data_IF_915642711358
#
_entry.id   IF_915642711358
#
_cell.length_a   1.000
_cell.length_b   1.000
_cell.length_c   1.000
_cell.angle_alpha   90.00
_cell.angle_beta   90.00
_cell.angle_gamma   90.00
#
_symmetry.space_group_name_H-M   'P 1'
#
loop_
_entity.id
_entity.type
_entity.pdbx_description
1 polymer ?
#
# COMPACT_ATOMS: atom_id res chain seq x y z
N UNK A 1 6.73 21.00 20.63
CA UNK A 1 5.56 20.55 21.16
C UNK A 1 5.88 18.97 21.72
N UNK A 2 5.06 18.87 22.93
CA UNK A 2 5.19 17.35 23.32
C UNK A 2 4.42 16.12 22.51
N UNK A 3 4.42 14.66 22.67
CA UNK A 3 4.04 13.96 22.24
C UNK A 3 2.74 14.38 22.47
N UNK A 4 2.00 14.08 23.54
CA UNK A 4 0.48 14.02 23.46
C UNK A 4 0.20 15.49 22.70
N UNK A 5 0.24 16.58 22.65
CA UNK A 5 -0.39 17.36 22.15
C UNK A 5 -0.85 17.75 21.07
N UNK A 6 0.66 16.62 20.02
CA UNK A 6 0.44 16.42 18.53
C UNK A 6 -0.92 15.07 18.81
N UNK A 7 -0.97 14.37 19.24
CA UNK A 7 -2.18 12.98 19.48
C UNK A 7 -3.35 14.14 19.63
N UNK A 8 -3.57 15.25 20.61
CA UNK A 8 -4.51 15.58 20.74
C UNK A 8 -4.86 16.34 19.46
N UNK A 9 -3.98 17.17 18.86
CA UNK A 9 -4.52 18.35 17.95
C UNK A 9 -4.73 17.31 16.24
N UNK A 10 -4.08 16.44 16.51
CA UNK A 10 -4.24 15.92 15.42
C UNK A 10 -6.14 14.59 15.24
N UNK A 11 -5.78 14.28 16.42
CA UNK A 11 -7.42 13.54 16.39
C UNK A 11 -8.84 14.50 16.45
N UNK A 12 -8.35 16.25 16.95
CA UNK A 12 -9.14 17.07 16.85
C UNK A 12 -9.40 17.16 15.77
N UNK A 13 -8.34 18.07 15.06
CA UNK A 13 -8.80 17.62 13.37
C UNK A 13 -9.12 16.95 12.96
N UNK A 14 -8.70 15.32 12.73
CA UNK A 14 -9.64 14.56 12.00
C UNK A 14 -11.28 14.21 12.35
N UNK A 15 -11.56 14.75 13.48
CA UNK A 15 -12.87 14.96 13.93
C UNK A 15 -13.54 16.17 12.97
N UNK A 16 -12.62 17.40 12.79
CA UNK A 16 -13.42 18.70 11.89
C UNK A 16 -13.66 18.14 10.73
N UNK A 17 -12.52 17.46 10.07
CA UNK A 17 -12.24 16.97 8.96
C UNK A 17 -13.68 15.94 8.14
N UNK A 18 -13.59 15.46 9.00
CA UNK A 18 -14.71 14.31 8.94
C UNK A 18 -16.10 14.34 9.22
N UNK A 19 -16.33 15.09 10.06
CA UNK A 19 -17.80 15.67 10.74
C UNK A 19 -19.08 15.73 9.84
N UNK A 20 -20.07 15.29 9.33
CA UNK A 20 -20.76 15.51 8.08
C UNK A 20 -20.21 14.88 6.90
N UNK A 21 -19.03 14.67 6.80
CA UNK A 21 -18.29 14.36 5.69
C UNK A 21 -18.08 13.70 5.00
N UNK A 22 -18.16 13.38 3.74
CA UNK A 22 -17.62 11.56 3.15
C UNK A 22 -16.17 11.96 3.07
N UNK A 23 -15.57 10.66 2.93
CA UNK A 23 -13.94 10.72 2.38
C UNK A 23 -13.87 11.43 0.81
N UNK A 24 -12.81 12.38 0.87
CA UNK A 24 -12.75 13.05 -0.40
C UNK A 24 -11.21 13.95 0.25
N UNK A 25 -11.44 15.46 -0.06
CA UNK A 25 -10.35 16.43 -0.03
C UNK A 25 -9.98 16.49 1.62
N UNK A 26 -10.98 15.93 2.52
CA UNK A 26 -10.70 15.81 3.89
C UNK A 26 -9.19 15.28 4.18
N UNK A 27 -9.31 13.76 3.71
CA UNK A 27 -8.17 12.64 4.00
C UNK A 27 -6.93 13.38 3.18
N UNK A 28 -6.59 14.23 2.07
CA UNK A 28 -5.58 14.56 1.80
C UNK A 28 -5.34 15.82 2.45
N UNK A 29 -5.84 16.64 2.84
CA UNK A 29 -5.68 17.61 3.85
C UNK A 29 -5.14 17.13 5.49
N UNK A 30 -5.74 15.97 5.49
CA UNK A 30 -5.17 14.87 7.18
C UNK A 30 -3.92 14.66 6.84
N UNK A 31 -3.88 13.92 5.37
CA UNK A 31 -2.12 13.31 4.66
C UNK A 31 -1.22 14.56 5.39
N UNK A 32 -1.22 15.58 4.28
CA UNK A 32 -0.79 16.45 4.01
C UNK A 32 -0.70 17.47 5.64
N UNK A 33 -1.35 17.45 6.53
CA UNK A 33 -1.37 18.03 7.78
C UNK A 33 -0.22 16.72 8.89
N UNK A 34 -0.56 15.67 8.76
CA UNK A 34 0.36 14.24 9.44
C UNK A 34 1.81 14.60 9.16
N UNK A 35 1.86 14.80 7.50
CA UNK A 35 3.57 14.99 6.54
C UNK A 35 4.14 16.65 7.33
N UNK A 36 3.56 17.78 7.42
CA UNK A 36 3.81 18.58 7.71
C UNK A 36 4.26 18.53 9.59
N UNK A 37 3.63 18.11 10.28
CA UNK A 37 3.86 18.48 11.49
C UNK A 37 4.73 16.84 11.81
N UNK A 38 5.12 15.98 10.95
CA UNK A 38 6.11 15.16 11.00
C UNK A 38 7.64 15.77 10.61
N UNK A 39 7.60 16.57 9.49
CA UNK A 39 8.86 16.93 9.22
C UNK A 39 8.97 18.02 10.73
N UNK A 40 8.45 18.85 10.90
CA UNK A 40 8.43 19.77 12.49
C UNK A 40 8.66 18.77 13.19
N UNK A 41 8.66 18.01 13.93
CA UNK A 41 9.11 17.01 15.17
C UNK A 41 10.17 16.52 15.07
N UNK A 42 10.62 15.86 13.77
CA UNK A 42 11.71 15.23 13.44
C UNK A 42 12.84 16.00 13.41
N UNK A 43 13.69 15.53 14.22
CA UNK A 43 15.11 16.15 14.77
C UNK A 43 15.66 16.22 13.77
N UNK A 44 16.60 17.48 13.23
CA UNK A 44 17.54 17.63 12.22
C UNK A 44 18.72 16.24 11.55
N UNK A 45 18.97 15.73 12.64
CA UNK A 45 19.69 14.65 12.70
C UNK A 45 19.41 13.66 12.08
N UNK A 46 17.90 13.41 12.23
CA UNK A 46 17.00 12.08 11.57
C UNK A 46 16.37 12.41 9.92
N UNK A 47 16.66 14.02 9.48
CA UNK A 47 16.31 14.55 8.05
C UNK A 47 17.13 13.98 7.03
N UNK A 48 17.46 12.47 6.93
CA UNK A 48 17.76 12.22 5.40
C UNK A 48 17.45 12.11 4.74
N UNK A 49 18.13 12.02 3.04
CA UNK A 49 17.62 12.14 2.09
C UNK A 49 16.53 11.00 1.49
N UNK A 50 16.61 10.01 2.13
CA UNK A 50 15.30 8.82 2.36
C UNK A 50 14.31 9.50 2.81
N UNK A 51 14.55 10.24 3.93
CA UNK A 51 13.05 11.12 4.87
C UNK A 51 12.89 12.56 4.34
N UNK A 52 13.33 13.04 3.37
CA UNK A 52 12.63 14.07 2.52
C UNK A 52 11.91 13.31 1.30
N UNK A 53 12.71 12.54 0.68
CA UNK A 53 11.97 11.76 -0.12
C UNK A 53 10.52 11.51 0.08
N UNK A 54 10.51 10.89 1.40
CA UNK A 54 9.05 10.33 1.88
C UNK A 54 8.33 11.23 2.19
N UNK A 55 8.84 12.38 2.74
CA UNK A 55 8.25 13.65 3.35
C UNK A 55 7.49 13.72 2.05
N UNK A 56 8.19 14.51 1.24
CA UNK A 56 7.50 14.55 -0.59
C UNK A 56 6.54 13.93 -1.55
N UNK A 57 6.51 12.53 -0.93
CA UNK A 57 5.81 11.68 -1.78
C UNK A 57 4.83 11.65 -0.61
N UNK A 58 4.68 11.72 0.63
CA UNK A 58 3.26 11.73 1.28
C UNK A 58 2.47 13.28 1.26
N UNK A 59 3.32 14.11 0.70
CA UNK A 59 2.48 15.17 -0.02
C UNK A 59 1.80 15.07 -1.12
N UNK A 60 2.51 14.23 -1.61
CA UNK A 60 2.06 14.06 -2.94
C UNK A 60 0.93 13.16 -2.96
N UNK A 61 0.76 11.93 -2.15
CA UNK A 61 -0.06 10.85 -1.88
C UNK A 61 -1.35 11.86 -1.50
N UNK A 62 -1.20 12.70 -0.89
CA UNK A 62 -2.14 13.51 -0.09
C UNK A 62 -2.85 14.25 -1.07
N UNK A 63 -2.19 14.66 -2.36
CA UNK A 63 -2.62 15.94 -2.94
C UNK A 63 -3.19 14.54 -3.82
N UNK A 64 -2.72 13.58 -4.73
CA UNK A 64 -3.46 12.40 -5.47
C UNK A 64 -4.63 12.15 -4.79
N UNK A 65 -4.96 11.40 -3.35
CA UNK A 65 -5.74 11.27 -2.75
C UNK A 65 -7.14 12.25 -2.77
N UNK A 66 -6.90 13.51 -2.21
CA UNK A 66 -7.79 14.89 -3.00
C UNK A 66 -8.28 15.00 -4.68
N UNK A 67 -7.04 14.42 -5.37
CA UNK A 67 -7.69 14.80 -6.94
C UNK A 67 -8.66 13.34 -6.92
N UNK A 68 -8.06 11.88 -6.93
CA UNK A 68 -9.08 11.00 -6.86
C UNK A 68 -9.73 10.44 -6.11
N UNK A 69 -9.38 10.62 -4.86
CA UNK A 69 -10.18 9.59 -3.73
C UNK A 69 -10.35 8.47 -3.83
N UNK A 70 -9.64 7.85 -4.56
CA UNK A 70 -9.59 6.09 -4.87
C UNK A 70 -8.83 5.12 -3.91
N UNK A 71 -8.77 3.94 -4.21
CA UNK A 71 -8.04 2.65 -3.39
C UNK A 71 -6.85 2.94 -3.39
N UNK A 72 -6.08 3.02 -4.95
CA UNK A 72 -4.50 3.03 -5.35
C UNK A 72 -4.43 4.73 -4.37
N UNK A 73 -5.12 5.66 -4.39
CA UNK A 73 -4.37 6.50 -3.93
C UNK A 73 -5.06 6.76 -2.23
N UNK A 74 -5.47 6.03 -1.50
CA UNK A 74 -5.55 5.55 -0.40
C UNK A 74 -4.35 4.89 -0.02
N UNK A 75 -3.92 3.81 -0.43
CA UNK A 75 -3.08 2.59 -0.71
C UNK A 75 -1.52 3.70 -0.39
N UNK A 76 -1.46 4.55 -1.38
CA UNK A 76 -0.26 5.62 -0.97
C UNK A 76 0.06 6.61 -0.34
N UNK A 77 -1.33 7.44 0.14
CA UNK A 77 -1.21 8.13 1.37
C UNK A 77 -1.00 7.13 2.82
N UNK A 78 -1.25 5.99 2.63
CA UNK A 78 -1.24 5.24 4.22
C UNK A 78 0.16 4.31 4.05
N UNK A 79 0.47 3.89 3.07
CA UNK A 79 1.90 3.21 2.92
C UNK A 79 2.88 4.79 2.94
N UNK A 80 2.51 5.92 2.76
CA UNK A 80 3.61 6.92 2.40
C UNK A 80 3.69 7.88 3.71
N UNK A 81 2.64 7.56 4.99
CA UNK A 81 2.22 8.53 5.94
C UNK A 81 3.37 6.58 7.11
N UNK A 82 3.04 5.83 6.91
CA UNK A 82 3.66 4.88 7.58
C UNK A 82 4.71 4.59 7.51
N UNK A 83 5.26 4.87 6.12
CA UNK A 83 7.08 5.06 6.26
C UNK A 83 7.50 6.28 6.60
N UNK A 84 7.54 7.14 6.27
CA UNK A 84 7.32 8.42 6.83
C UNK A 84 7.90 9.08 8.36
N UNK A 85 6.70 8.02 9.16
CA UNK A 85 6.38 7.99 10.82
C UNK A 85 7.70 7.42 11.01
N UNK A 86 7.64 5.93 10.33
CA UNK A 86 8.90 4.90 11.00
C UNK A 86 10.16 5.50 10.48
N UNK A 87 10.78 6.32 9.82
CA UNK A 87 11.77 6.78 8.83
C UNK A 87 11.85 7.90 10.02
N UNK A 88 11.30 8.77 10.65
CA UNK A 88 11.36 9.90 11.59
C UNK A 88 11.85 9.29 12.78
N UNK A 89 11.55 8.36 13.68
CA UNK A 89 12.14 7.66 14.63
C UNK A 89 13.06 7.06 14.39
N UNK A 90 13.44 5.81 13.27
CA UNK A 90 14.26 4.94 12.87
C UNK A 90 15.30 5.49 11.86
N UNK A 91 16.32 5.79 11.89
CA UNK A 91 17.68 6.45 10.75
C UNK A 91 17.88 4.61 10.08
N UNK A 92 18.08 3.81 10.50
CA UNK A 92 19.14 2.44 10.50
C UNK A 92 18.01 1.33 10.27
N UNK A 93 17.07 1.45 11.17
CA UNK A 93 16.03 -0.03 10.51
C UNK A 93 15.40 0.11 9.26
N UNK A 94 15.96 -1.43 9.20
CA UNK A 94 15.05 -1.90 7.41
C UNK A 94 13.73 -1.70 7.54
N UNK A 95 12.81 -1.08 6.08
CA UNK A 95 11.73 -0.88 5.87
C UNK A 95 10.64 -2.36 6.50
N UNK A 96 10.98 -3.26 6.00
CA UNK A 96 10.36 -4.62 5.84
C UNK A 96 9.84 -4.89 7.43
N UNK A 97 10.93 -4.03 8.35
CA UNK A 97 10.04 -4.22 10.09
C UNK A 97 8.98 -3.34 10.14
N UNK A 98 8.75 -2.23 9.54
CA UNK A 98 7.52 -1.70 9.38
C UNK A 98 6.61 -2.59 9.52
N UNK A 99 6.10 -3.77 8.93
CA UNK A 99 5.02 -4.21 9.15
C UNK A 99 4.57 -5.05 10.66
N UNK A 100 5.64 -5.63 10.86
CA UNK A 100 5.42 -6.20 12.48
C UNK A 100 5.74 -5.07 13.13
N UNK A 101 6.23 -4.45 13.41
CA UNK A 101 6.13 -2.97 14.04
C UNK A 101 4.61 -2.39 13.91
N UNK A 102 4.27 -1.80 12.99
CA UNK A 102 2.88 -1.44 12.90
C UNK A 102 1.82 -2.65 13.48
N UNK A 103 2.00 -3.57 13.37
CA UNK A 103 0.81 -4.87 13.88
C UNK A 103 1.16 -4.88 16.03
N UNK A 104 2.78 -4.95 15.87
CA UNK A 104 2.36 -4.73 17.08
C UNK A 104 1.84 -3.94 18.15
N UNK A 105 2.30 -2.22 17.43
CA UNK A 105 1.92 -1.52 17.86
C UNK A 105 0.32 -1.23 17.88
N UNK A 106 -0.41 -1.54 16.65
CA UNK A 106 -2.04 -1.60 17.09
C UNK A 106 -2.15 -2.71 18.15
N UNK A 107 -1.37 -4.06 18.24
CA UNK A 107 -2.55 -4.55 19.11
C UNK A 107 -2.09 -4.32 20.82
N UNK A 108 -0.46 -3.30 20.62
CA UNK A 108 -0.19 -3.50 21.89
C UNK A 108 -0.60 -1.56 22.20
N UNK A 109 -1.27 -0.84 21.41
CA UNK A 109 -2.29 0.57 21.35
C UNK A 109 -3.08 0.21 22.82
N UNK A 110 -3.66 -0.70 22.71
CA UNK A 110 -4.71 -0.34 24.20
C UNK A 110 -4.56 -0.59 25.81
N UNK A 111 -3.05 -1.26 25.57
CA UNK A 111 -2.37 -1.41 26.60
C UNK A 111 -1.29 -0.18 26.99
N UNK A 112 -0.90 0.17 26.06
CA UNK A 112 -0.16 1.59 26.28
C UNK A 112 -1.06 2.73 25.96
N UNK A 113 -1.98 2.33 25.66
CA UNK A 113 -3.10 4.06 26.39
C UNK A 113 -2.95 4.23 27.67
N UNK A 114 -3.26 2.83 28.58
CA UNK A 114 -3.46 2.70 29.86
C UNK A 114 -2.10 3.04 30.43
N UNK A 115 -1.13 2.81 30.09
CA UNK A 115 0.11 3.32 30.30
C UNK A 115 1.09 4.57 30.24
N UNK A 116 -0.13 5.58 31.17
CA UNK A 116 -0.28 7.17 31.03
C UNK A 116 1.07 7.63 31.14
N UNK A 117 2.26 7.00 32.03
CA UNK A 117 3.32 7.46 32.83
C UNK A 117 4.83 7.61 30.91
N UNK A 118 3.88 6.68 30.65
CA UNK A 118 4.61 6.91 29.20
C UNK A 118 5.06 8.14 28.20
N UNK A 119 3.45 8.55 28.03
CA UNK A 119 3.06 9.24 26.82
C UNK A 119 2.74 10.79 27.25
N UNK A 120 1.72 10.55 28.90
CA UNK A 120 1.50 11.65 29.51
C UNK A 120 2.72 12.50 30.21
N UNK A 121 2.95 13.95 30.35
CA UNK A 121 4.13 13.96 30.98
C UNK A 121 4.25 13.77 32.50
N UNK A 122 5.16 13.62 33.00
CA UNK A 122 5.49 12.93 34.63
C UNK A 122 5.21 14.42 35.08
N UNK A 123 4.53 14.69 36.29
CA UNK A 123 3.89 15.47 37.05
C UNK A 123 5.14 16.49 37.66
N UNK A 124 5.75 17.51 37.19
CA UNK A 124 5.88 18.45 37.78
C UNK A 124 4.51 19.39 37.51
N UNK A 125 3.29 19.44 37.37
CA UNK A 125 1.74 20.44 36.80
C UNK A 125 1.57 20.90 38.18
N UNK A 126 1.66 22.33 37.86
CA UNK A 126 1.13 23.36 38.86
C UNK A 126 -0.22 22.70 38.99
N UNK A 127 -1.14 22.78 40.27
CA UNK A 127 -2.41 22.39 40.87
C UNK A 127 -3.57 22.44 39.97
N UNK A 128 -3.34 23.76 38.98
CA UNK A 128 -4.58 23.82 37.78
C UNK A 128 -4.97 22.39 37.07
N UNK A 129 -4.28 21.99 36.61
CA UNK A 129 -4.47 20.73 35.52
C UNK A 129 -5.55 20.05 36.32
N UNK A 130 -4.50 19.33 37.34
CA UNK A 130 -5.47 18.60 38.74
C UNK A 130 -6.93 18.99 38.59
N UNK A 131 -6.41 20.59 39.32
CA UNK A 131 -7.97 20.69 39.46
C UNK A 131 -9.24 20.78 38.28
N UNK A 132 -8.87 21.26 37.09
CA UNK A 132 -9.38 21.05 35.88
C UNK A 132 -10.32 19.76 35.63
N UNK A 133 -9.51 18.57 35.44
CA UNK A 133 -9.42 17.45 35.31
C UNK A 133 -10.54 16.81 36.40
N UNK A 134 -10.41 17.07 37.17
CA UNK A 134 -11.02 16.83 38.65
C UNK A 134 -12.40 17.32 39.39
N UNK A 135 -12.48 18.46 38.89
CA UNK A 135 -13.22 19.37 39.31
C UNK A 135 -14.06 20.01 37.93
N UNK A 136 -13.84 19.41 36.99
CA UNK A 136 -14.94 19.85 35.21
C UNK A 136 -14.99 18.50 34.69
N UNK A 137 -14.23 18.02 34.31
CA UNK A 137 -14.47 16.88 33.32
C UNK A 137 -14.93 15.52 34.22
N UNK A 138 -14.54 15.05 35.50
CA UNK A 138 -15.38 13.97 36.19
C UNK A 138 -16.89 14.10 36.32
N UNK A 139 -16.89 15.65 37.28
CA UNK A 139 -18.07 16.05 37.40
C UNK A 139 -19.44 16.49 36.18
N UNK A 140 -18.52 16.44 34.88
CA UNK A 140 -19.44 17.05 33.70
C UNK A 140 -19.80 15.35 33.26
N UNK A 141 -18.77 14.75 32.81
CA UNK A 141 -19.22 13.14 32.79
C UNK A 141 -19.96 12.26 33.42
N UNK A 142 -20.04 12.30 35.03
CA UNK A 142 -20.84 12.12 35.43
C UNK A 142 -22.09 12.81 35.32
N UNK A 143 -22.69 13.64 35.43
CA UNK A 143 -23.43 14.96 35.39
C UNK A 143 -24.21 14.73 34.01
N UNK A 144 -23.31 14.30 32.89
CA UNK A 144 -23.76 14.60 31.47
C UNK A 144 -24.45 12.48 31.33
N UNK A 145 -24.41 11.67 32.24
CA UNK A 145 -24.60 10.29 32.41
C UNK A 145 -25.89 9.96 33.02
N UNK A 146 -26.22 10.61 34.23
CA UNK A 146 -27.65 10.96 35.48
C UNK A 146 -28.54 11.77 34.40
N UNK A 147 -28.29 12.80 33.62
CA UNK A 147 -29.13 13.78 32.67
C UNK A 147 -29.51 12.44 31.37
N UNK A 148 -28.87 11.94 30.87
CA UNK A 148 -29.52 11.02 29.92
C UNK A 148 -30.07 9.85 30.69
N UNK A 149 -29.74 9.58 31.98
CA UNK A 149 -30.96 8.59 32.31
C UNK A 149 -31.87 9.52 32.86
N UNK A 150 -31.89 10.64 33.70
CA UNK A 150 -33.64 11.12 34.04
C UNK A 150 -33.96 11.90 32.80
N UNK A 151 -33.75 11.95 32.14
CA UNK A 151 -34.16 12.53 30.43
C UNK A 151 -35.04 11.50 30.12
N UNK A 152 -34.29 10.05 30.01
CA UNK A 152 -35.29 8.81 29.87
C UNK A 152 -36.09 8.36 30.88
N UNK A 153 -35.86 8.57 31.84
CA UNK A 153 -37.03 8.21 33.06
C UNK A 153 -38.25 9.17 33.49
N UNK A 154 -38.13 10.91 33.04
CA UNK A 154 -39.28 11.54 33.09
C UNK A 154 -39.44 12.12 31.85
N UNK A 155 -41.01 12.05 31.50
CA UNK A 155 -41.26 13.06 30.13
C UNK A 155 -41.08 14.54 29.97
N UNK A 156 -41.70 15.03 31.70
CA UNK A 156 -41.70 16.39 31.96
C UNK A 156 -39.85 16.94 32.03
N UNK A 157 -38.98 15.93 32.60
CA UNK A 157 -37.86 16.58 32.57
C UNK A 157 -36.99 16.76 31.05
N UNK A 158 -37.22 15.90 29.88
CA UNK A 158 -37.37 15.67 28.92
C UNK A 158 -37.69 16.52 28.23
N UNK A 159 -39.13 17.53 28.48
CA UNK A 159 -39.83 18.33 28.03
C UNK A 159 -39.05 19.73 28.05
N UNK A 160 -38.37 19.97 29.39
CA UNK A 160 -37.64 21.16 29.49
C UNK A 160 -36.14 21.64 28.97
N UNK A 161 -35.67 20.72 27.91
CA UNK A 161 -34.60 20.70 26.80
C UNK A 161 -34.91 20.04 25.14
N UNK A 162 -36.43 19.66 25.06
CA UNK A 162 -36.97 19.46 23.71
C UNK A 162 -36.64 20.92 23.07
N UNK A 163 -36.78 21.65 23.35
CA UNK A 163 -37.12 23.05 22.23
C UNK A 163 -35.33 23.30 21.48
N UNK A 164 -34.42 22.22 22.39
CA UNK A 164 -32.56 22.90 21.97
C UNK A 164 -32.55 21.81 21.15
N UNK A 165 -32.66 21.54 20.18
CA UNK A 165 -32.48 20.60 18.92
C UNK A 165 -30.65 20.99 19.04
N UNK A 166 -29.87 20.42 19.96
CA UNK A 166 -28.47 20.40 19.38
C UNK A 166 -28.27 19.07 18.20
N UNK A 167 -28.50 19.62 16.65
CA UNK A 167 -28.25 18.74 15.48
C UNK A 167 -26.84 18.14 15.54
N UNK A 168 -26.06 17.75 16.57
CA UNK A 168 -25.15 17.46 16.50
C UNK A 168 -25.19 15.93 16.64
N UNK A 169 -24.66 15.08 16.11
CA UNK A 169 -24.48 13.83 15.37
C UNK A 169 -23.75 13.58 16.67
N UNK A 170 -24.18 13.04 18.23
CA UNK A 170 -23.09 12.81 19.35
C UNK A 170 -22.18 11.29 18.91
N UNK A 171 -23.01 10.39 18.20
CA UNK A 171 -22.91 9.05 18.13
C UNK A 171 -21.79 9.32 17.07
N UNK A 172 -22.04 9.81 15.93
CA UNK A 172 -21.00 9.78 15.29
C UNK A 172 -19.43 10.80 15.09
N UNK A 173 -20.01 11.82 16.60
CA UNK A 173 -18.97 12.59 16.96
C UNK A 173 -17.90 11.82 18.12
N UNK A 174 -18.83 10.95 18.61
CA UNK A 174 -18.29 9.87 19.65
C UNK A 174 -17.19 9.08 18.39
N UNK A 175 -17.85 7.76 17.72
CA UNK A 175 -16.77 7.27 16.95
C UNK A 175 -16.11 8.05 16.40
N UNK A 176 -15.65 9.43 15.54
CA UNK A 176 -14.95 9.83 14.78
C UNK A 176 -13.66 10.21 15.99
N UNK A 177 -14.36 10.63 17.35
CA UNK A 177 -12.83 10.98 18.37
C UNK A 177 -12.36 10.31 18.78
N UNK A 178 -12.74 8.26 18.43
CA UNK A 178 -12.13 7.43 18.70
C UNK A 178 -10.93 6.70 17.78
N UNK A 179 -12.27 6.48 16.64
CA UNK A 179 -11.40 6.51 15.15
C UNK A 179 -10.09 7.53 15.23
N UNK A 180 -10.57 8.50 15.62
CA UNK A 180 -9.00 9.83 15.14
C UNK A 180 -7.93 9.97 16.18
N UNK A 181 -8.41 9.57 17.75
CA UNK A 181 -7.62 9.22 18.32
C UNK A 181 -6.87 8.23 18.24
N UNK A 182 -7.74 6.83 18.26
CA UNK A 182 -6.69 5.55 17.82
C UNK A 182 -5.64 6.08 16.66
N UNK A 183 -5.65 6.60 15.56
CA UNK A 183 -4.75 6.91 14.44
C UNK A 183 -3.97 7.79 15.06
N UNK A 184 -4.79 8.88 15.62
CA UNK A 184 -3.44 9.81 16.12
C UNK A 184 -2.63 9.10 17.28
N UNK A 185 -2.65 8.28 18.19
CA UNK A 185 -2.01 7.77 19.23
C UNK A 185 -0.87 6.59 18.56
N UNK A 186 -1.48 6.30 17.74
CA UNK A 186 -0.16 4.70 17.13
C UNK A 186 0.40 5.95 16.48
N UNK A 187 -0.06 6.45 15.41
CA UNK A 187 0.98 7.76 14.74
C UNK A 187 2.26 8.23 15.83
N UNK A 188 1.90 8.98 16.77
CA UNK A 188 2.71 9.61 17.01
C UNK A 188 3.41 8.87 18.15
N UNK A 189 2.70 8.04 18.93
CA UNK A 189 3.24 7.22 19.97
C UNK A 189 3.39 6.00 19.24
N UNK A 190 4.11 5.55 18.77
CA UNK A 190 5.07 4.76 17.87
C UNK A 190 6.09 4.46 18.44
N UNK A 191 6.19 3.20 18.98
CA UNK A 191 7.42 2.56 19.83
C UNK A 191 8.16 1.08 19.01
N UNK A 192 9.01 0.81 19.03
CA UNK A 192 9.63 -0.10 18.62
C UNK A 192 10.30 -0.91 19.51
N UNK A 193 9.64 -2.17 19.86
CA UNK A 193 9.99 -3.14 20.73
C UNK A 193 11.15 -3.53 20.71
N UNK A 194 11.86 -3.47 22.05
CA UNK A 194 13.69 -3.96 21.86
C UNK A 194 13.54 -5.39 21.41
N UNK A 195 13.32 -6.17 21.73
CA UNK A 195 13.22 -7.82 20.25
C UNK A 195 13.47 -6.95 18.77
N UNK A 196 12.38 -6.64 18.78
CA UNK A 196 12.18 -5.94 17.03
C UNK A 196 13.77 -5.25 16.75
N UNK A 197 13.86 -4.08 17.23
CA UNK A 197 15.21 -3.50 17.80
C UNK A 197 16.30 -4.52 17.24
N UNK A 198 16.85 -5.10 18.47
CA UNK A 198 18.22 -6.40 18.59
C UNK A 198 17.60 -6.82 17.32
N UNK A 199 16.54 -7.81 16.75
CA UNK A 199 16.07 -8.63 15.10
C UNK A 199 16.78 -7.44 13.74
N UNK A 200 17.14 -6.32 13.88
CA UNK A 200 17.78 -5.48 13.58
C UNK A 200 18.78 -6.33 12.31
N UNK A 201 19.43 -6.37 12.58
CA UNK A 201 20.87 -7.09 12.11
C UNK A 201 20.22 -8.43 11.24
N UNK A 202 18.94 -9.29 12.09
CA UNK A 202 18.71 -10.05 11.32
C UNK A 202 18.38 -9.69 9.01
N UNK A 203 18.29 -8.55 8.84
CA UNK A 203 17.79 -7.97 8.06
C UNK A 203 18.85 -7.29 7.02
N UNK A 204 20.15 -7.68 7.46
CA UNK A 204 21.31 -6.79 7.30
C UNK A 204 21.16 -7.70 5.69
N UNK A 205 21.24 -6.72 4.47
CA UNK A 205 21.70 -6.90 2.83
C UNK A 205 22.97 -8.02 3.01
N UNK A 206 24.00 -7.97 3.44
CA UNK A 206 25.57 -8.90 3.61
C UNK A 206 25.11 -9.54 4.66
N UNK A 207 26.18 -10.78 4.13
CA UNK A 207 26.19 -11.54 4.89
C UNK A 207 27.92 -11.43 5.87
N UNK A 208 27.56 -11.77 7.05
CA UNK A 208 28.95 -11.56 8.28
C UNK A 208 29.59 -12.43 8.11
N UNK A 209 30.92 -11.85 8.36
CA UNK A 209 32.65 -12.65 7.90
C UNK A 209 32.20 -14.27 8.36
N UNK A 210 31.76 -14.31 9.70
CA UNK A 210 32.18 -15.55 10.10
C UNK A 210 30.40 -16.65 9.56
N UNK A 211 29.88 -16.23 8.52
CA UNK A 211 28.71 -16.97 7.79
C UNK A 211 29.25 -17.29 6.29
N UNK A 212 30.44 -17.00 5.98
CA UNK A 212 30.92 -17.36 4.75
C UNK A 212 31.40 -18.65 4.58
N UNK A 213 31.81 -19.44 5.70
CA UNK A 213 32.59 -20.79 5.46
C UNK A 213 30.92 -21.87 4.54
N UNK A 214 31.13 -22.61 3.99
CA UNK A 214 30.04 -23.21 3.72
C UNK A 214 30.18 -24.78 4.73
N UNK A 215 29.31 -24.54 5.22
CA UNK A 215 27.97 -25.31 6.08
C UNK A 215 27.32 -26.15 5.80
N UNK A 216 27.22 -27.08 6.28
CA UNK A 216 25.70 -28.21 5.40
C UNK A 216 24.15 -27.70 5.79
N UNK A 217 23.55 -27.69 5.38
CA UNK A 217 21.70 -27.09 5.66
C UNK A 217 21.41 -28.09 6.61
N UNK A 218 21.85 -29.23 6.59
CA UNK A 218 21.03 -30.41 7.06
C UNK A 218 22.20 -31.33 7.59
N UNK A 219 22.08 -31.77 9.00
CA UNK A 219 23.42 -32.67 9.60
C UNK A 219 23.54 -34.28 8.88
N UNK A 220 22.06 -34.42 7.82
CA UNK A 220 22.35 -35.70 7.50
C UNK A 220 23.31 -35.41 6.49
N UNK A 221 23.28 -34.60 5.88
CA UNK A 221 23.89 -34.42 4.27
C UNK A 221 24.76 -33.66 4.12
N UNK A 222 25.49 -34.73 3.98
CA UNK A 222 27.37 -33.78 3.21
C UNK A 222 26.84 -32.38 2.48
N UNK A 223 28.10 -31.24 2.11
CA UNK A 223 28.04 -30.18 1.70
C UNK A 223 28.24 -30.38 -0.03
N UNK A 224 28.96 -31.59 -0.44
CA UNK A 224 28.97 -31.69 -1.51
C UNK A 224 28.09 -32.81 -2.15
N UNK A 225 26.75 -33.11 -1.36
CA UNK A 225 26.14 -34.12 -1.40
C UNK A 225 24.39 -33.02 -2.01
N UNK A 226 24.48 -31.96 -1.03
CA UNK A 226 23.88 -30.77 -0.85
C UNK A 226 24.09 -30.13 -2.30
N UNK A 227 25.02 -30.14 -2.78
CA UNK A 227 25.45 -29.01 -3.62
C UNK A 227 25.13 -29.85 -5.11
N UNK A 228 25.31 -31.25 -4.94
CA UNK A 228 25.05 -32.26 -5.87
C UNK A 228 23.63 -32.15 -6.50
N UNK A 229 22.86 -32.15 -5.35
CA UNK A 229 21.14 -31.96 -5.42
C UNK A 229 20.76 -30.57 -6.34
N UNK A 230 21.59 -29.41 -5.69
CA UNK A 230 21.06 -28.18 -6.06
C UNK A 230 21.53 -28.34 -7.77
N UNK A 231 22.82 -28.65 -7.83
CA UNK A 231 23.12 -29.10 -9.75
C UNK A 231 22.30 -29.71 -10.26
N UNK A 232 21.90 -31.11 -9.81
CA UNK A 232 20.68 -31.82 -10.60
C UNK A 232 19.36 -31.33 -10.46
N UNK A 233 19.14 -30.36 -9.83
CA UNK A 233 17.98 -29.43 -9.63
C UNK A 233 17.61 -28.60 -10.76
N UNK A 234 18.81 -28.13 -10.56
CA UNK A 234 18.62 -26.85 -11.30
C UNK A 234 18.72 -27.07 -12.74
N UNK A 235 19.60 -28.70 -13.28
CA UNK A 235 19.72 -29.02 -14.51
C UNK A 235 18.36 -29.54 -15.12
N UNK A 236 17.46 -30.25 -14.17
CA UNK A 236 16.28 -30.63 -14.01
C UNK A 236 15.23 -29.86 -14.80
N UNK A 237 14.88 -28.95 -13.53
CA UNK A 237 14.41 -27.59 -13.54
C UNK A 237 14.68 -26.83 -15.28
N UNK A 238 15.50 -26.20 -15.45
CA UNK A 238 15.95 -25.55 -16.98
C UNK A 238 15.40 -26.54 -18.00
N UNK A 239 15.70 -27.58 -17.57
CA UNK A 239 15.21 -28.28 -19.24
C UNK A 239 13.81 -28.76 -19.23
N UNK A 240 12.95 -28.69 -17.90
CA UNK A 240 11.98 -28.66 -17.70
C UNK A 240 11.21 -27.42 -18.13
N UNK A 241 11.92 -26.21 -18.08
CA UNK A 241 11.19 -24.79 -18.43
C UNK A 241 11.21 -24.16 -19.82
N UNK A 242 12.76 -24.62 -20.60
CA UNK A 242 12.60 -25.03 -22.18
C UNK A 242 11.72 -25.61 -23.01
N UNK A 243 10.95 -26.65 -22.23
CA UNK A 243 10.24 -27.44 -22.68
C UNK A 243 8.92 -26.66 -22.39
N UNK A 244 8.55 -26.13 -21.14
CA UNK A 244 7.58 -24.94 -21.10
C UNK A 244 7.32 -24.09 -21.80
N UNK A 245 8.68 -23.44 -22.06
CA UNK A 245 8.64 -21.84 -22.53
C UNK A 245 7.87 -22.63 -24.34
N UNK A 246 8.48 -23.49 -24.87
CA UNK A 246 8.35 -24.03 -26.12
C UNK A 246 6.82 -24.41 -26.39
N UNK A 247 6.43 -25.02 -25.16
CA UNK A 247 5.06 -24.97 -25.50
C UNK A 247 4.29 -24.49 -25.20
N UNK A 248 4.55 -23.58 -23.83
CA UNK A 248 3.75 -22.44 -23.31
C UNK A 248 3.23 -21.42 -24.80
N UNK A 249 4.35 -20.78 -25.58
CA UNK A 249 5.07 -20.06 -26.35
C UNK A 249 4.16 -20.34 -27.62
N UNK A 250 3.89 -22.00 -28.19
CA UNK A 250 3.27 -22.75 -29.50
C UNK A 250 2.11 -22.41 -29.14
N UNK A 251 1.21 -22.40 -27.87
CA UNK A 251 0.04 -22.84 -27.31
C UNK A 251 -0.92 -21.01 -27.34
N UNK A 252 0.02 -20.17 -27.25
CA UNK A 252 -0.06 -19.03 -27.19
C UNK A 252 -0.27 -18.56 -28.05
N UNK A 253 0.39 -18.59 -28.91
CA UNK A 253 0.87 -17.83 -30.42
C UNK A 253 0.16 -18.65 -31.71
N UNK A 254 0.27 -19.60 -32.10
CA UNK A 254 0.24 -21.04 -32.34
C UNK A 254 -1.34 -21.78 -32.39
N UNK A 255 -1.71 -22.36 -32.01
CA UNK A 255 -2.54 -22.47 -31.63
C UNK A 255 -4.09 -22.06 -31.51
N UNK A 256 -5.16 -22.21 -32.11
CA UNK A 256 -6.70 -21.25 -33.08
C UNK A 256 -7.11 -20.53 -31.92
N UNK A 257 -7.33 -19.27 -32.39
CA UNK A 257 -8.19 -18.45 -30.93
C UNK A 257 -9.03 -19.08 -31.10
N UNK A 258 -9.05 -19.18 -29.58
CA UNK A 258 -10.35 -19.36 -28.60
C UNK A 258 -11.28 -17.95 -28.55
N UNK A 259 -12.64 -19.05 -28.24
CA UNK A 259 -13.76 -17.68 -28.07
C UNK A 259 -13.14 -16.92 -27.33
N UNK A 260 -13.89 -15.35 -27.03
CA UNK A 260 -13.34 -13.86 -25.96
C UNK A 260 -13.22 -14.38 -24.36
N UNK A 261 -14.79 -15.02 -24.25
CA UNK A 261 -15.19 -15.30 -23.25
C UNK A 261 -13.95 -16.87 -22.18
N UNK A 262 -13.56 -17.58 -23.37
CA UNK A 262 -12.67 -18.50 -23.02
C UNK A 262 -11.39 -17.94 -22.95
N UNK A 263 -10.88 -17.18 -23.72
CA UNK A 263 -9.57 -16.35 -23.59
C UNK A 263 -9.25 -15.43 -22.54
N UNK A 264 -10.51 -14.89 -22.02
CA UNK A 264 -10.61 -13.71 -20.79
C UNK A 264 -9.91 -14.45 -19.67
N UNK A 265 -10.50 -15.82 -19.32
CA UNK A 265 -10.84 -16.82 -18.05
C UNK A 265 -8.88 -17.96 -18.30
N UNK A 266 -8.70 -18.40 -19.28
CA UNK A 266 -7.63 -18.88 -19.78
C UNK A 266 -6.81 -17.65 -19.25
N UNK A 267 -6.50 -16.91 -19.66
CA UNK A 267 -5.59 -15.57 -19.88
C UNK A 267 -5.26 -15.29 -18.34
N UNK A 268 -6.45 -15.15 -17.40
CA UNK A 268 -5.86 -14.82 -16.14
C UNK A 268 -5.66 -16.24 -15.37
N UNK A 269 -6.15 -17.11 -15.56
CA UNK A 269 -5.63 -18.36 -15.64
C UNK A 269 -3.64 -18.75 -15.48
N UNK A 270 -3.16 -18.74 -16.84
CA UNK A 270 -2.29 -18.93 -17.19
C UNK A 270 -1.33 -17.89 -16.68
N UNK A 271 -1.87 -16.87 -16.43
CA UNK A 271 -0.83 -15.37 -16.37
C UNK A 271 -0.51 -15.85 -14.42
N UNK A 272 -1.49 -15.85 -13.56
CA UNK A 272 -1.40 -15.94 -12.36
C UNK A 272 -0.42 -17.29 -12.44
N UNK A 273 -0.70 -18.70 -13.18
CA UNK A 273 0.27 -19.91 -12.89
C UNK A 273 1.87 -19.18 -13.49
N UNK A 274 1.99 -18.10 -14.50
CA UNK A 274 3.30 -17.58 -14.43
C UNK A 274 3.88 -16.80 -13.27
N UNK A 275 2.88 -15.95 -13.33
CA UNK A 275 3.39 -15.10 -11.79
C UNK A 275 3.98 -16.33 -10.30
N UNK A 276 2.65 -17.05 -9.95
CA UNK A 276 3.14 -18.37 -9.13
C UNK A 276 4.75 -18.81 -9.57
N UNK A 277 4.60 -19.19 -10.55
CA UNK A 277 6.15 -19.96 -11.38
C UNK A 277 7.21 -19.15 -10.94
N UNK A 278 7.19 -17.88 -11.11
CA UNK A 278 8.57 -16.84 -10.79
C UNK A 278 8.25 -16.72 -9.11
N UNK A 279 7.40 -16.66 -8.46
CA UNK A 279 7.55 -16.55 -7.46
C UNK A 279 8.57 -17.63 -6.74
N UNK A 280 7.76 -19.21 -7.02
CA UNK A 280 8.47 -20.56 -6.81
C UNK A 280 9.80 -20.42 -7.23
N UNK A 281 10.39 -20.00 -8.38
CA UNK A 281 11.97 -20.26 -8.83
C UNK A 281 12.48 -18.60 -8.00
N UNK A 282 12.29 -17.77 -7.82
CA UNK A 282 12.66 -17.01 -6.79
C UNK A 282 12.93 -17.87 -5.66
N UNK A 283 11.97 -18.42 -4.87
CA UNK A 283 12.01 -19.44 -3.34
C UNK A 283 13.01 -20.66 -3.72
N UNK A 284 13.36 -21.14 -4.80
CA UNK A 284 13.73 -21.87 -5.05
C UNK A 284 15.73 -21.76 -5.21
N UNK A 285 15.72 -20.51 -5.55
CA UNK A 285 16.62 -19.82 -5.66
C UNK A 285 17.41 -19.01 -4.43
N UNK A 286 16.74 -18.68 -3.44
CA UNK A 286 16.58 -18.49 -2.00
C UNK A 286 17.20 -19.61 -0.87
N UNK A 287 15.91 -20.91 -1.26
CA UNK A 287 16.73 -21.79 -0.89
C UNK A 287 17.99 -22.46 -0.65
N UNK A 288 18.86 -22.19 -2.29
CA UNK A 288 19.98 -22.72 -2.09
C UNK A 288 21.11 -21.76 -1.99
N UNK A 289 20.71 -20.34 -2.00
CA UNK A 289 21.35 -19.92 -1.68
C UNK A 289 21.46 -19.00 -0.53
N UNK A 290 20.87 -19.31 0.30
CA UNK A 290 20.42 -18.60 1.84
C UNK A 290 22.08 -18.65 2.42
N UNK A 291 22.77 -19.23 2.53
CA UNK A 291 24.57 -19.14 3.07
C UNK A 291 25.71 -19.76 2.21
N UNK A 292 26.46 -20.68 2.71
CA UNK A 292 27.43 -20.97 1.92
C UNK A 292 27.65 -21.29 0.74
N UNK A 293 26.69 -21.62 0.06
CA UNK A 293 26.80 -21.58 -1.27
C UNK A 293 27.35 -20.57 -2.31
N UNK A 294 26.83 -19.80 -1.75
CA UNK A 294 27.51 -18.18 -2.26
C UNK A 294 28.74 -17.90 -2.38
N UNK A 295 29.72 -18.72 -1.38
CA UNK A 295 31.07 -18.47 -1.15
C UNK A 295 31.78 -19.36 -1.58
N UNK A 296 31.28 -21.02 -1.70
CA UNK A 296 31.69 -21.77 -2.27
C UNK A 296 32.44 -22.04 -3.55
N UNK A 297 33.75 -22.26 -3.98
CA UNK A 297 34.38 -22.13 -4.59
C UNK A 297 34.46 -23.39 -5.74
N UNK A 298 33.46 -24.06 -5.43
CA UNK A 298 32.96 -25.57 -6.48
C UNK A 298 31.79 -25.52 -6.71
N UNK A 299 30.92 -24.35 -6.32
CA UNK A 299 29.53 -24.57 -7.02
C UNK A 299 29.10 -23.29 -8.01
N UNK A 300 30.34 -22.67 -8.67
CA UNK A 300 30.41 -22.37 -10.07
C UNK A 300 29.20 -22.81 -10.95
N UNK A 301 29.26 -24.36 -11.27
CA UNK A 301 28.45 -24.59 -12.29
C UNK A 301 26.70 -24.38 -11.90
N UNK A 302 26.67 -24.80 -10.65
CA UNK A 302 25.18 -24.43 -10.12
C UNK A 302 25.01 -22.91 -9.96
N UNK A 303 25.92 -21.87 -9.57
CA UNK A 303 25.63 -20.63 -10.11
C UNK A 303 25.02 -20.17 -11.63
N UNK A 304 25.93 -20.69 -12.62
CA UNK A 304 25.37 -20.70 -14.01
C UNK A 304 24.26 -20.92 -14.55
N UNK A 305 24.07 -22.57 -13.62
CA UNK A 305 22.82 -22.83 -14.22
C UNK A 305 21.36 -21.98 -13.44
N UNK A 306 21.73 -21.55 -12.46
CA UNK A 306 20.39 -20.67 -11.57
C UNK A 306 21.06 -19.21 -12.20
N UNK A 307 21.59 -18.75 -12.99
CA UNK A 307 21.80 -17.39 -13.97
C UNK A 307 20.68 -18.32 -15.36
N UNK A 308 20.97 -19.13 -15.73
CA UNK A 308 20.29 -19.58 -16.93
C UNK A 308 18.99 -19.59 -16.65
N UNK A 309 18.97 -20.27 -15.62
CA UNK A 309 17.22 -20.08 -14.91
C UNK A 309 16.63 -19.05 -14.37
N UNK A 310 17.48 -18.22 -14.15
CA UNK A 310 16.54 -16.40 -13.84
C UNK A 310 16.18 -15.81 -15.35
N UNK A 311 17.27 -16.12 -16.34
CA UNK A 311 17.18 -16.11 -18.15
C UNK A 311 16.12 -16.66 -18.39
N UNK A 312 15.54 -17.57 -18.28
CA UNK A 312 14.87 -18.64 -19.06
C UNK A 312 12.77 -17.54 -18.42
N UNK A 313 13.34 -17.74 -16.82
CA UNK A 313 12.16 -17.31 -16.49
C UNK A 313 11.45 -15.60 -16.92
N UNK A 314 13.11 -14.48 -17.00
CA UNK A 314 12.72 -13.45 -17.73
C UNK A 314 12.20 -13.77 -19.41
N UNK A 315 12.46 -14.93 -19.92
CA UNK A 315 11.69 -15.15 -21.20
C UNK A 315 10.06 -15.20 -20.84
N UNK A 316 10.22 -16.24 -20.19
CA UNK A 316 8.73 -16.82 -19.75
C UNK A 316 7.80 -15.05 -19.46
N UNK A 317 8.36 -14.34 -18.87
CA UNK A 317 7.91 -13.02 -18.57
C UNK A 317 7.62 -12.28 -19.64
N UNK A 318 8.39 -12.13 -20.09
CA UNK A 318 8.35 -11.28 -22.02
C UNK A 318 7.11 -11.68 -22.65
N UNK A 319 7.32 -13.36 -22.48
CA UNK A 319 6.23 -13.93 -23.84
C UNK A 319 4.84 -13.38 -22.95
N UNK A 320 4.74 -13.50 -22.03
CA UNK A 320 3.42 -13.28 -20.89
C UNK A 320 3.01 -11.75 -21.30
N UNK A 321 4.45 -10.71 -21.54
CA UNK A 321 3.75 -9.48 -21.46
C UNK A 321 2.93 -9.62 -23.12
N UNK A 322 3.91 -9.54 -23.75
CA UNK A 322 3.29 -9.82 -25.35
C UNK A 322 2.26 -10.50 -25.39
N UNK A 323 1.82 -11.24 -25.08
CA UNK A 323 0.39 -12.36 -25.04
C UNK A 323 -0.71 -11.05 -24.51
N UNK A 324 -0.22 -10.57 -23.22
CA UNK A 324 -1.02 -9.51 -22.62
C UNK A 324 -1.18 -8.03 -23.44
N UNK A 325 -0.34 -7.73 -24.23
CA UNK A 325 -0.16 -6.53 -25.35
C UNK A 325 -1.42 -7.15 -26.45
N UNK A 326 -1.33 -8.06 -26.97
CA UNK A 326 -1.86 -8.49 -27.95
C UNK A 326 -3.71 -8.57 -27.48
N UNK A 327 -3.90 -9.32 -26.19
CA UNK A 327 -5.14 -9.28 -25.58
C UNK A 327 -5.74 -8.02 -25.46
N UNK A 328 -4.67 -6.63 -25.26
CA UNK A 328 -5.12 -5.58 -25.05
C UNK A 328 -6.00 -4.78 -26.48
N UNK A 329 -4.51 -5.30 -27.41
CA UNK A 329 -5.19 -4.63 -29.22
C UNK A 329 -6.39 -5.31 -29.69
N UNK A 330 -6.88 -6.56 -28.62
CA UNK A 330 -8.15 -7.40 -29.21
C UNK A 330 -8.86 -7.20 -28.76
N UNK A 331 -8.46 -6.76 -27.27
CA UNK A 331 -9.96 -6.70 -26.15
C UNK A 331 -9.82 -5.60 -25.40
N UNK A 332 -9.79 -4.07 -26.01
CA UNK A 332 -8.85 -2.82 -25.57
C UNK A 332 -8.54 -2.75 -24.17
N UNK A 333 -8.49 -1.99 -23.14
CA UNK A 333 -7.54 -1.54 -22.51
C UNK A 333 -8.72 -1.52 -20.68
N UNK A 334 -8.33 -2.47 -20.00
CA UNK A 334 -8.86 -2.62 -19.10
C UNK A 334 -7.88 -2.54 -17.46
N UNK A 335 -8.16 -2.18 -16.51
CA UNK A 335 -7.91 -1.95 -15.08
C UNK A 335 -7.21 -3.59 -14.84
N UNK A 336 -7.64 -4.08 -15.12
CA UNK A 336 -6.89 -6.02 -15.02
C UNK A 336 -5.63 -6.19 -16.03
N UNK A 337 -5.65 -5.69 -16.63
CA UNK A 337 -4.92 -6.01 -17.89
C UNK A 337 -4.01 -4.75 -17.69
N UNK A 338 -3.78 -3.64 -17.39
CA UNK A 338 -2.74 -3.09 -16.83
C UNK A 338 -1.92 -3.57 -15.31
N UNK A 339 -2.83 -3.83 -14.64
CA UNK A 339 -2.46 -4.65 -13.38
C UNK A 339 -1.29 -5.49 -14.45
N UNK A 340 -1.86 -6.38 -14.67
CA UNK A 340 -0.98 -7.63 -15.14
C UNK A 340 0.25 -6.68 -15.77
N UNK A 341 0.65 -6.04 -16.70
CA UNK A 341 1.83 -5.56 -16.94
C UNK A 341 2.42 -4.49 -15.54
N UNK A 342 2.10 -4.17 -14.28
CA UNK A 342 2.36 -3.96 -13.35
C UNK A 342 3.18 -5.12 -12.62
N UNK A 343 2.34 -6.02 -12.10
CA UNK A 343 3.26 -6.88 -11.42
C UNK A 343 4.12 -7.92 -12.67
N UNK A 344 3.98 -7.79 -13.95
CA UNK A 344 5.28 -8.20 -14.80
C UNK A 344 6.19 -7.49 -14.81
N UNK A 345 6.19 -6.53 -14.60
CA UNK A 345 7.27 -5.69 -14.48
C UNK A 345 8.21 -5.90 -12.92
N UNK A 346 7.25 -5.62 -12.16
CA UNK A 346 7.83 -6.18 -10.58
C UNK A 346 8.33 -7.46 -10.83
N UNK A 347 7.70 -8.24 -11.40
CA UNK A 347 8.16 -9.93 -11.62
C UNK A 347 9.92 -9.98 -12.24
N UNK A 348 10.11 -8.90 -13.46
CA UNK A 348 11.49 -8.80 -14.29
C UNK A 348 12.37 -7.98 -12.95
N UNK A 349 11.59 -6.92 -12.12
CA UNK A 349 12.81 -6.49 -11.29
C UNK A 349 13.05 -7.41 -10.10
N UNK A 350 12.02 -8.43 -9.74
CA UNK A 350 12.46 -9.61 -8.45
C UNK A 350 13.35 -10.47 -8.86
N UNK A 351 13.18 -10.79 -10.56
CA UNK A 351 14.44 -11.50 -11.40
C UNK A 351 15.91 -10.70 -11.41
N UNK A 352 16.10 -9.47 -11.20
CA UNK A 352 17.02 -8.60 -11.49
C UNK A 352 17.46 -8.98 -10.28
N UNK A 353 16.76 -8.43 -8.99
CA UNK A 353 17.39 -8.36 -7.79
C UNK A 353 17.79 -9.58 -7.69
N UNK A 354 17.40 -11.15 -7.77
CA UNK A 354 17.78 -12.11 -7.59
C UNK A 354 19.10 -12.56 -8.18
N UNK A 355 19.27 -11.94 -9.59
CA UNK A 355 20.71 -12.38 -10.18
C UNK A 355 21.77 -11.39 -9.41
N UNK A 356 21.38 -10.28 -9.39
CA UNK A 356 21.91 -9.20 -8.56
C UNK A 356 22.46 -10.35 -7.13
N UNK A 357 21.81 -10.35 -6.64
CA UNK A 357 21.63 -11.28 -5.71
C UNK A 357 23.17 -12.16 -5.07
N UNK A 358 22.89 -12.91 -6.49
CA UNK A 358 23.97 -14.05 -6.46
C UNK A 358 24.93 -13.73 -7.23
N UNK A 359 25.09 -12.55 -7.83
CA UNK A 359 26.53 -12.34 -7.94
C UNK A 359 27.00 -11.54 -7.13
N UNK A 360 26.58 -10.70 -6.47
CA UNK A 360 26.90 -9.81 -5.10
C UNK A 360 27.22 -10.40 -3.86
N UNK A 361 27.10 -11.81 -4.24
CA UNK A 361 26.37 -12.80 -2.89
C UNK A 361 25.69 -12.23 -1.48
N UNK A 362 24.66 -11.18 -2.04
CA UNK A 362 23.55 -11.30 -1.03
C UNK A 362 22.78 -12.19 -0.30
N UNK A 363 22.62 -11.53 1.00
CA UNK A 363 21.91 -12.23 1.82
C UNK A 363 20.03 -12.11 1.02
N UNK A 364 19.01 -12.99 1.33
CA UNK A 364 18.02 -13.00 1.04
C UNK A 364 17.25 -11.90 1.81
N UNK A 365 17.46 -11.79 2.65
CA UNK A 365 16.96 -9.86 3.30
C UNK A 365 17.21 -9.13 1.90
N UNK A 366 18.16 -8.59 1.27
CA UNK A 366 18.36 -7.94 0.32
C UNK A 366 17.47 -7.75 -0.60
N UNK A 367 17.06 -9.00 -1.02
CA UNK A 367 15.79 -9.06 -1.92
C UNK A 367 14.89 -8.60 -1.45
N UNK A 368 14.01 -8.89 -0.34
CA UNK A 368 12.82 -8.31 0.39
C UNK A 368 13.20 -6.68 0.57
N UNK A 369 14.47 -6.26 1.19
CA UNK A 369 14.37 -5.13 1.57
C UNK A 369 14.48 -3.84 0.50
N UNK A 370 14.71 -4.60 -0.55
CA UNK A 370 14.80 -3.53 -2.24
C UNK A 370 13.45 -3.75 -2.94
N UNK A 371 12.93 -4.97 -2.88
CA UNK A 371 11.95 -5.12 -2.89
C UNK A 371 10.81 -4.22 -3.06
N UNK A 372 10.47 -3.86 -1.67
CA UNK A 372 9.33 -3.33 -0.68
C UNK A 372 9.72 -1.53 -1.37
N UNK A 373 10.89 -0.86 -1.72
CA UNK A 373 10.97 -0.03 -2.14
C UNK A 373 10.16 0.11 -3.75
N UNK A 374 10.42 -0.86 -4.81
CA UNK A 374 9.63 -1.15 -5.91
C UNK A 374 7.88 -1.33 -5.62
N UNK A 375 8.13 -1.41 -5.11
CA UNK A 375 6.53 -1.65 -4.37
C UNK A 375 5.59 -0.74 -3.90
N UNK A 376 6.04 0.42 -3.05
CA UNK A 376 5.96 1.44 -2.84
C UNK A 376 5.92 2.38 -3.81
N UNK A 377 7.31 2.35 -4.99
CA UNK A 377 7.04 2.76 -5.93
C UNK A 377 5.99 3.30 -7.28
N UNK A 378 5.36 1.64 -7.12
CA UNK A 378 4.04 0.99 -7.80
C UNK A 378 3.17 1.40 -7.66
N UNK A 379 2.92 1.10 -6.20
CA UNK A 379 1.62 1.98 -5.69
C UNK A 379 1.51 3.60 -5.72
N UNK A 380 2.57 4.46 -5.85
CA UNK A 380 2.89 5.61 -6.10
C UNK A 380 2.43 6.33 -7.39
N UNK A 381 2.68 5.38 -8.19
CA UNK A 381 2.65 5.47 -9.66
C UNK A 381 0.96 5.13 -10.22
N UNK A 382 0.89 4.49 -9.60
CA UNK A 382 -0.86 3.52 -9.34
C UNK A 382 -2.00 5.09 -9.27
N UNK A 383 -1.50 5.55 -7.80
CA UNK A 383 -2.20 6.87 -7.46
C UNK A 383 -2.40 7.76 -8.41
N UNK A 384 -0.75 8.54 -9.14
CA UNK A 384 -0.97 9.63 -9.11
C UNK A 384 -1.18 9.77 -11.05
N UNK A 385 -1.04 8.85 -11.59
CA UNK A 385 -2.11 8.70 -12.82
C UNK A 385 -3.44 8.39 -13.16
N UNK A 386 -3.65 9.43 -13.68
CA UNK A 386 -5.49 8.93 -14.13
C UNK A 386 -5.62 7.80 -15.40
N UNK A 387 -5.31 6.84 -15.02
CA UNK A 387 -5.44 5.22 -15.04
C UNK A 387 -6.32 5.42 -16.06
N UNK A 388 -7.96 5.80 -15.46
CA UNK A 388 -8.84 5.79 -16.14
C UNK A 388 -9.90 6.47 -17.24
N UNK A 389 -9.49 7.89 -16.99
CA UNK A 389 -8.65 8.58 -18.31
C UNK A 389 -8.22 8.00 -19.38
N UNK A 390 -7.12 7.45 -19.25
CA UNK A 390 -5.93 6.73 -20.13
C UNK A 390 -6.72 5.49 -20.60
N UNK A 391 -7.45 4.90 -19.94
CA UNK A 391 -8.18 3.23 -20.69
C UNK A 391 -8.95 4.19 -21.22
N UNK A 392 -10.28 5.15 -20.86
CA UNK A 392 -11.19 5.52 -22.24
C UNK A 392 -10.75 6.21 -23.34
N UNK A 393 -9.51 7.07 -23.16
CA UNK A 393 -8.79 7.81 -24.21
C UNK A 393 -8.34 6.92 -25.63
N UNK A 394 -7.82 5.56 -25.15
CA UNK A 394 -7.28 4.44 -25.65
C UNK A 394 -8.38 3.72 -26.59
N UNK A 395 -9.51 3.51 -25.66
CA UNK A 395 -10.98 2.55 -26.15
C UNK A 395 -11.81 3.39 -26.80
N UNK A 396 -11.98 4.48 -26.80
CA UNK A 396 -13.00 5.29 -27.51
C UNK A 396 -12.28 5.65 -28.78
N UNK A 397 -11.31 5.37 -29.37
CA UNK A 397 -10.61 4.94 -30.74
C UNK A 397 -11.51 3.60 -31.51
N UNK A 398 -11.45 2.83 -31.14
CA UNK A 398 -12.10 1.66 -31.48
C UNK A 398 -13.15 1.95 -31.75
N UNK A 399 -13.63 0.68 -32.97
CA UNK A 399 -15.16 0.65 -33.13
C UNK A 399 -16.13 0.01 -32.57
N UNK A 400 -15.82 -0.83 -31.39
CA UNK A 400 -15.94 -1.85 -30.67
C UNK A 400 -16.42 -0.91 -29.25
N UNK A 401 -16.52 -0.12 -28.87
CA UNK A 401 -15.89 1.25 -27.43
C UNK A 401 -17.54 0.64 -26.80
N UNK A 402 -17.50 0.25 -25.80
CA UNK A 402 -18.62 -0.12 -24.67
C UNK A 402 -18.68 0.71 -23.92
N UNK A 403 -19.80 2.23 -24.35
CA UNK A 403 -19.60 2.93 -23.45
C UNK A 403 -20.67 2.93 -22.09
N UNK A 404 -21.04 1.82 -22.08
CA UNK A 404 -21.70 1.34 -20.37
C UNK A 404 -20.65 0.99 -19.88
N UNK A 405 -19.72 0.03 -20.15
CA UNK A 405 -18.59 -0.38 -19.34
C UNK A 405 -17.98 1.00 -18.79
N UNK A 406 -17.44 1.79 -19.75
CA UNK A 406 -16.40 2.69 -19.13
C UNK A 406 -17.30 3.86 -18.21
N UNK A 407 -18.96 4.20 -18.23
CA UNK A 407 -19.45 4.69 -17.62
C UNK A 407 -19.57 4.58 -16.13
N UNK A 408 -19.58 3.21 -16.02
CA UNK A 408 -19.95 2.23 -14.52
C UNK A 408 -18.61 2.13 -13.85
N UNK A 409 -17.59 0.96 -15.05
CA UNK A 409 -16.68 0.67 -14.36
C UNK A 409 -15.37 1.31 -13.99
N UNK A 410 -15.25 2.28 -14.97
CA UNK A 410 -14.06 3.70 -14.99
C UNK A 410 -14.04 4.22 -14.23
N UNK A 411 -13.74 4.77 -13.81
CA UNK A 411 -13.34 5.86 -12.82
C UNK A 411 -12.55 7.10 -13.18
N UNK A 412 -12.74 8.54 -13.22
CA UNK A 412 -11.73 9.55 -13.18
C UNK A 412 -11.79 9.70 -15.07
N UNK A 413 -13.13 9.13 -15.41
CA UNK A 413 -12.49 9.35 -17.33
C UNK A 413 -13.98 9.79 -18.24
N UNK A 414 -14.68 11.11 -16.92
CA UNK A 414 -15.52 11.64 -17.71
C UNK A 414 -15.27 12.77 -18.51
N UNK A 415 -14.07 13.39 -18.59
CA UNK A 415 -13.62 14.14 -19.49
C UNK A 415 -13.40 13.41 -20.96
N UNK A 416 -13.36 12.31 -21.15
CA UNK A 416 -13.07 11.74 -22.40
C UNK A 416 -14.41 11.43 -22.70
N UNK A 417 -15.39 10.56 -21.90
CA UNK A 417 -16.61 10.49 -22.15
C UNK A 417 -17.48 11.70 -22.47
N UNK A 418 -17.03 12.55 -22.45
CA UNK A 418 -17.68 14.33 -22.60
C UNK A 418 -17.38 14.86 -24.04
N UNK A 419 -15.72 14.18 -24.33
CA UNK A 419 -15.18 14.23 -24.98
C UNK A 419 -15.42 13.38 -26.59
N UNK A 420 -15.72 12.18 -26.23
CA UNK A 420 -16.72 11.25 -27.23
C UNK A 420 -18.23 11.21 -27.53
N UNK A 421 -18.76 11.92 -26.39
CA UNK A 421 -20.37 12.42 -27.00
C UNK A 421 -20.48 13.53 -27.56
N UNK A 422 -19.25 14.93 -27.25
CA UNK A 422 -19.43 16.38 -28.55
C UNK A 422 -19.10 15.37 -29.74
N UNK A 423 -18.27 14.32 -30.04
CA UNK A 423 -18.06 13.79 -31.02
C UNK A 423 -18.93 13.19 -32.11
N UNK A 424 -19.49 12.40 -31.47
CA UNK A 424 -20.88 11.25 -31.48
C UNK A 424 -22.55 12.48 -31.70
N UNK A 425 -22.19 13.32 -31.15
CA UNK A 425 -23.28 13.99 -30.82
C UNK A 425 -24.23 13.32 -30.27
N UNK A 426 -24.23 12.42 -29.47
CA UNK A 426 -24.76 12.10 -28.16
C UNK A 426 -25.13 12.63 -27.23
N UNK A 427 -26.08 13.04 -27.20
CA UNK A 427 -26.99 13.89 -26.34
C UNK A 427 -27.35 13.08 -25.03
N UNK A 428 -27.86 12.34 -25.63
CA UNK A 428 -28.23 11.06 -23.63
C UNK A 428 -26.86 10.95 -22.74
N UNK A 429 -25.52 10.60 -23.62
CA UNK A 429 -24.33 10.47 -22.72
C UNK A 429 -24.29 11.31 -22.20
N UNK A 430 -24.16 12.66 -22.81
CA UNK A 430 -23.57 13.68 -22.44
C UNK A 430 -24.42 14.35 -21.09
N UNK A 431 -25.93 14.04 -21.26
CA UNK A 431 -26.60 14.72 -19.67
C UNK A 431 -26.50 13.12 -18.67
N UNK A 432 -26.23 12.52 -19.05
CA UNK A 432 -25.72 11.41 -18.09
C UNK A 432 -24.13 11.73 -17.14
N UNK A 433 -23.38 11.98 -18.11
CA UNK A 433 -22.36 12.47 -17.77
C UNK A 433 -22.16 13.85 -16.63
N UNK A 434 -22.76 14.39 -17.39
CA UNK A 434 -23.38 16.22 -16.77
C UNK A 434 -23.54 15.66 -15.23
N UNK A 435 -25.06 14.84 -15.24
CA UNK A 435 -25.82 14.73 -14.09
C UNK A 435 -24.66 14.37 -13.10
N UNK A 436 -23.74 13.29 -13.42
CA UNK A 436 -22.55 12.63 -12.36
C UNK A 436 -21.84 13.78 -11.80
N UNK A 437 -21.29 14.73 -12.71
CA UNK A 437 -20.63 15.53 -12.44
C UNK A 437 -21.25 16.61 -11.66
N UNK A 438 -22.28 16.64 -11.65
CA UNK A 438 -23.33 17.62 -10.41
C UNK A 438 -23.70 17.18 -9.52
N UNK A 439 -23.69 15.51 -9.29
CA UNK A 439 -23.97 15.19 -8.43
C UNK A 439 -22.26 15.00 -7.18
N UNK A 440 -21.29 14.81 -8.05
CA UNK A 440 -19.65 14.93 -7.21
C UNK A 440 -19.66 16.29 -7.09
N UNK A 441 -19.88 17.49 -7.58
CA UNK A 441 -19.89 19.08 -7.20
C UNK A 441 -21.12 19.31 -6.23
N UNK A 442 -21.78 18.96 -6.23
CA UNK A 442 -22.99 19.34 -5.51
C UNK A 442 -22.23 18.98 -3.80
N UNK A 443 -21.89 18.00 -3.57
CA UNK A 443 -21.07 17.63 -2.33
C UNK A 443 -20.41 18.54 -1.39
N UNK A 444 -20.62 18.31 0.28
CA UNK A 444 -19.87 19.29 0.88
C UNK A 444 -18.42 19.79 0.74
N UNK A 445 -18.04 20.69 1.17
CA UNK A 445 -16.24 21.28 0.28
C UNK A 445 -15.28 20.54 0.83
N UNK A 446 -15.68 19.49 1.99
CA UNK A 446 -14.18 18.69 2.04
C UNK A 446 -14.71 17.29 1.86
N UNK A 447 -15.39 17.01 1.18
CA UNK A 447 -15.97 15.61 0.59
C UNK A 447 -15.69 15.67 -0.82
N UNK A 448 -15.59 16.91 -1.24
CA UNK A 448 -15.29 17.02 -2.52
C UNK A 448 -14.00 16.53 -3.41
N UNK A 449 -13.76 15.76 -4.44
CA UNK A 449 -12.86 15.13 -5.38
C UNK A 449 -12.21 16.55 -6.17
N UNK A 450 -11.51 16.29 -6.16
CA UNK A 450 -10.62 17.73 -7.26
C UNK A 450 -10.63 17.57 -8.45
N UNK A 451 -10.83 16.35 -9.03
CA UNK A 451 -10.75 16.07 -10.28
C UNK A 451 -12.30 16.44 -10.52
N UNK A 452 -13.49 16.27 -10.26
CA UNK A 452 -14.17 16.71 -10.95
C UNK A 452 -14.54 18.06 -10.77
N UNK A 453 -14.07 19.24 -10.38
CA UNK A 453 -13.67 20.68 -10.00
C UNK A 453 -13.34 21.28 -11.32
N UNK A 454 -12.82 20.43 -11.76
CA UNK A 454 -11.48 21.01 -12.92
C UNK A 454 -12.17 20.20 -14.53
N UNK A 455 -13.61 19.64 -14.35
CA UNK A 455 -14.30 19.75 -15.49
C UNK A 455 -15.56 20.64 -15.85
N UNK A 456 -15.41 21.42 -16.57
CA UNK A 456 -16.77 22.13 -17.29
C UNK A 456 -17.65 21.95 -17.79
#
# INVERSE_FOLDING_TARGET
MKTHQYIIITALLFVILFYDQDMGLNLGILAIAYAILTLFRTPEKNRTRTFLILFATSIFSGMAFAWYGDFPSFLAVVSSLLLLAYRSKNRRMKILFLIPVFIVNCCTSFCRFFSFDQWLPKRNVSGLWQKTLAFILIPLVLVSVFFGIYSAGSDHFAALFTDYELDINLWQLFCLSVLGFFIAFNYWNYAVEKLIYKSNHVLDNDFPKDSQVPKSTYSFLDLDSERMSGVISFILLNILLVFFIITYNYEQFYEVPKTPVQLSEETHERINAVILSIIMAILVIMFYFKSGFNFDPKSGLMKVLAKVWIFLNAILVISAALKNYEYIVNYAFTYKRLGVFAFLLLSLIGLALTFIKIQKKKRNAFLFNTMIWYLYGTILICSYINWGGFITSQNMKRKDFAINYHFTAINFNEKALLKYGNEKNDQKLKKQVHDKIENEKSKTSLSKILYYQTIE
#
